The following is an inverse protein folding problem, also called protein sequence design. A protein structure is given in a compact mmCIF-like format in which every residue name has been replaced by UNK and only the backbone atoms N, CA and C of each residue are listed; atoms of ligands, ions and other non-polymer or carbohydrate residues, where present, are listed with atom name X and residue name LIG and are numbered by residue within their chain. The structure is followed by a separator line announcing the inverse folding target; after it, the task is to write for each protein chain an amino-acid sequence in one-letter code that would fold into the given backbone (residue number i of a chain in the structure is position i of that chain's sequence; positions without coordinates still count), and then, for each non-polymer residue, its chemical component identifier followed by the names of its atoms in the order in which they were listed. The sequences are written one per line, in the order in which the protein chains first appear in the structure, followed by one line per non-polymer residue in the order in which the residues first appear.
data_IF_968509513651
#
_entry.id   IF_968509513651
#
_cell.length_a   1.000
_cell.length_b   1.000
_cell.length_c   1.000
_cell.angle_alpha   90.00
_cell.angle_beta   90.00
_cell.angle_gamma   90.00
#
_symmetry.space_group_name_H-M   'P 1'
#
loop_
_entity.id
_entity.type
_entity.pdbx_description
1 polymer ?
#
# COMPACT_ATOMS: atom_id res chain seq x y z
N UNK A 1 37.29 -50.63 32.83
CA UNK A 1 36.97 -49.57 31.61
C UNK A 1 36.08 -48.26 32.44
N UNK A 2 36.88 -47.13 32.79
CA UNK A 2 36.11 -46.20 33.28
C UNK A 2 35.31 -45.02 32.58
N UNK A 3 34.25 -45.05 31.91
CA UNK A 3 34.37 -43.96 30.91
C UNK A 3 33.96 -42.79 32.35
N UNK A 4 35.04 -41.51 31.57
CA UNK A 4 34.53 -40.49 32.15
C UNK A 4 33.68 -39.64 31.35
N UNK A 5 32.42 -39.34 31.62
CA UNK A 5 31.40 -38.29 31.49
C UNK A 5 32.15 -36.90 31.36
N UNK A 6 32.42 -36.51 30.26
CA UNK A 6 32.72 -34.57 29.97
C UNK A 6 31.18 -34.16 30.79
N UNK A 7 31.69 -33.53 32.08
CA UNK A 7 29.93 -32.35 32.29
C UNK A 7 30.53 -31.31 31.46
N UNK A 8 29.67 -31.23 30.42
CA UNK A 8 29.57 -29.67 29.45
C UNK A 8 29.10 -28.26 30.62
N UNK A 9 30.14 -27.51 30.92
CA UNK A 9 29.96 -26.52 31.55
C UNK A 9 28.57 -25.54 30.73
N UNK A 10 28.28 -24.97 31.52
CA UNK A 10 26.91 -24.60 30.75
C UNK A 10 27.83 -22.72 30.40
N UNK A 11 27.68 -22.43 29.32
CA UNK A 11 28.68 -21.46 28.61
C UNK A 11 27.91 -20.25 29.13
N UNK A 12 27.55 -19.30 30.23
CA UNK A 12 27.28 -18.07 31.17
C UNK A 12 27.36 -17.28 29.83
N UNK A 13 26.37 -16.69 29.36
CA UNK A 13 26.41 -15.65 28.20
C UNK A 13 27.01 -14.11 28.99
N UNK A 14 28.06 -13.90 28.24
CA UNK A 14 28.61 -12.56 28.50
C UNK A 14 27.65 -11.26 28.87
N UNK A 15 27.93 -10.89 30.26
CA UNK A 15 26.88 -10.08 30.56
C UNK A 15 26.07 -8.66 29.53
N UNK A 16 27.03 -8.43 28.89
CA UNK A 16 26.73 -7.42 27.49
C UNK A 16 26.05 -7.88 26.48
N UNK A 17 26.33 -9.22 26.04
CA UNK A 17 25.31 -10.03 25.40
C UNK A 17 24.12 -9.74 26.37
N UNK A 18 23.86 -9.92 27.39
CA UNK A 18 22.29 -10.12 27.97
C UNK A 18 21.64 -9.09 27.92
N UNK A 19 22.69 -8.00 28.10
CA UNK A 19 22.14 -6.47 28.38
C UNK A 19 21.92 -6.08 26.55
N UNK A 20 22.74 -6.21 25.73
CA UNK A 20 21.86 -5.64 24.26
C UNK A 20 20.76 -6.71 23.80
N UNK A 21 20.48 -7.97 24.58
CA UNK A 21 19.25 -8.66 24.19
C UNK A 21 17.70 -7.83 24.59
N UNK A 22 17.88 -7.66 25.88
CA UNK A 22 17.63 -7.07 26.75
C UNK A 22 16.82 -5.31 25.83
N UNK A 23 17.63 -4.58 25.64
CA UNK A 23 17.37 -3.33 24.88
C UNK A 23 17.11 -3.37 23.39
N UNK A 24 17.22 -4.36 23.02
CA UNK A 24 16.69 -5.15 21.65
C UNK A 24 15.51 -5.24 21.89
N UNK A 25 14.83 -6.42 22.61
CA UNK A 25 14.03 -6.90 23.04
C UNK A 25 12.71 -5.50 23.43
N UNK A 26 13.26 -4.61 24.38
CA UNK A 26 12.66 -3.43 24.55
C UNK A 26 11.87 -2.15 23.37
N UNK A 27 12.74 -2.33 22.59
CA UNK A 27 12.70 -1.39 21.65
C UNK A 27 12.02 -2.28 20.57
N UNK A 28 11.84 -3.23 20.18
CA UNK A 28 11.05 -4.02 19.61
C UNK A 28 9.74 -4.05 20.10
N UNK A 29 9.60 -4.40 21.75
CA UNK A 29 8.36 -4.53 22.37
C UNK A 29 7.87 -2.70 22.22
N UNK A 30 8.30 -1.88 22.21
CA UNK A 30 8.00 -0.37 22.26
C UNK A 30 7.43 -0.22 20.82
N UNK A 31 8.45 -0.71 19.56
CA UNK A 31 7.65 -0.51 17.93
C UNK A 31 6.54 -1.31 17.95
N UNK A 32 6.09 -2.44 18.14
CA UNK A 32 5.12 -3.11 18.10
C UNK A 32 3.90 -2.67 19.00
N UNK A 33 3.74 -2.14 20.10
CA UNK A 33 2.95 -1.31 21.23
C UNK A 33 2.74 0.27 20.74
N UNK A 34 3.63 0.96 19.56
CA UNK A 34 3.77 2.50 19.88
C UNK A 34 2.30 2.13 18.91
N UNK A 35 1.32 3.41 19.55
CA UNK A 35 0.12 3.71 18.84
C UNK A 35 0.65 4.90 17.59
N UNK A 36 0.22 4.88 16.59
CA UNK A 36 0.23 5.67 15.31
C UNK A 36 0.11 6.82 16.00
N UNK A 37 1.01 7.81 15.59
CA UNK A 37 0.89 9.61 15.55
C UNK A 37 -0.56 9.82 15.67
N UNK A 38 -1.26 10.96 16.57
CA UNK A 38 -2.55 11.52 16.90
C UNK A 38 -2.48 12.31 15.75
N UNK A 39 -2.32 12.46 14.72
CA UNK A 39 -1.90 13.29 13.39
C UNK A 39 -2.11 12.46 12.34
N UNK A 40 -2.35 11.58 12.16
CA UNK A 40 -2.35 10.33 11.01
C UNK A 40 -4.16 10.33 10.50
N UNK A 41 -4.04 10.86 9.71
CA UNK A 41 -5.51 10.55 8.79
C UNK A 41 -5.87 9.38 8.62
N UNK A 42 -7.21 9.26 8.46
CA UNK A 42 -7.95 7.86 8.04
C UNK A 42 -6.88 7.16 6.89
N UNK A 43 -6.86 7.67 5.66
CA UNK A 43 -6.00 7.24 5.06
C UNK A 43 -4.54 6.86 5.03
N UNK A 44 -3.74 7.03 6.16
CA UNK A 44 -2.52 6.58 6.51
C UNK A 44 -2.91 5.09 7.63
N UNK A 45 -3.72 5.01 8.35
CA UNK A 45 -4.06 3.97 8.96
C UNK A 45 -5.37 2.88 7.93
N UNK A 46 -6.21 2.87 7.09
CA UNK A 46 -7.13 2.16 6.50
C UNK A 46 -6.39 0.76 6.12
N UNK A 47 -6.98 -0.42 5.91
CA UNK A 47 -6.24 -0.62 5.50
C UNK A 47 -7.71 -1.54 4.16
N UNK A 48 -7.17 -2.11 2.71
CA UNK A 48 -8.26 -1.66 1.66
C UNK A 48 -7.90 -3.59 1.37
N UNK A 49 -9.11 -4.24 1.72
CA UNK A 49 -9.13 -5.63 1.31
C UNK A 49 -8.54 -6.13 -0.56
N UNK A 50 -9.27 -5.55 -0.72
CA UNK A 50 -9.15 -5.25 -2.23
C UNK A 50 -8.01 -4.66 -3.11
N UNK A 51 -7.14 -4.43 -2.44
CA UNK A 51 -5.32 -4.39 -2.44
C UNK A 51 -4.86 -5.46 -3.26
N UNK A 52 -4.03 -5.20 -4.74
CA UNK A 52 -3.44 -6.02 -5.19
C UNK A 52 -2.75 -7.01 -4.24
N UNK A 53 -2.51 -8.15 -4.42
CA UNK A 53 -1.70 -9.06 -3.28
C UNK A 53 -1.57 -10.32 -4.75
N UNK A 54 0.05 -11.11 -4.08
CA UNK A 54 0.45 -12.24 -4.82
C UNK A 54 -1.08 -13.13 -4.35
N UNK A 55 -1.97 -13.51 -3.80
CA UNK A 55 -2.74 -14.10 -3.47
C UNK A 55 -3.90 -14.30 -4.60
N UNK A 56 -3.85 -12.65 -5.28
CA UNK A 56 -4.96 -12.27 -6.18
C UNK A 56 -4.16 -12.67 -7.95
N UNK A 57 -2.95 -13.19 -7.74
CA UNK A 57 -2.44 -12.74 -9.09
C UNK A 57 -2.96 -14.25 -10.49
N UNK A 58 -3.60 -15.20 -9.87
CA UNK A 58 -4.55 -16.42 -10.52
C UNK A 58 -5.36 -15.65 -10.83
N UNK A 59 -6.32 -14.64 -10.42
CA UNK A 59 -7.78 -14.33 -10.81
C UNK A 59 -7.51 -13.07 -12.16
N UNK A 60 -6.42 -12.95 -11.96
CA UNK A 60 -5.77 -11.58 -12.70
C UNK A 60 -5.27 -12.62 -14.26
N UNK A 61 -5.77 -12.53 -15.26
CA UNK A 61 -5.78 -12.95 -16.46
C UNK A 61 -5.34 -12.08 -17.63
N UNK A 62 -6.24 -10.85 -17.36
CA UNK A 62 -6.54 -10.10 -18.52
C UNK A 62 -6.20 -8.55 -17.86
N UNK A 63 -6.44 -7.93 -19.05
CA UNK A 63 -6.38 -6.20 -18.49
C UNK A 63 -7.57 -5.82 -18.15
N UNK A 64 -8.90 -6.60 -18.70
CA UNK A 64 -9.77 -6.58 -17.97
C UNK A 64 -10.75 -7.19 -16.74
N UNK A 65 -10.25 -8.09 -16.40
CA UNK A 65 -9.56 -8.60 -14.48
C UNK A 65 -9.06 -7.74 -13.97
N UNK A 66 -7.87 -7.18 -14.15
CA UNK A 66 -7.09 -6.12 -13.71
C UNK A 66 -8.12 -4.91 -13.25
N UNK A 67 -8.80 -4.44 -14.58
CA UNK A 67 -9.68 -3.45 -14.67
C UNK A 67 -10.81 -3.48 -13.55
N UNK A 68 -11.25 -5.03 -13.53
CA UNK A 68 -12.60 -5.48 -12.12
C UNK A 68 -11.73 -5.24 -10.82
N UNK A 69 -10.69 -5.36 -10.66
CA UNK A 69 -9.90 -5.37 -9.32
C UNK A 69 -9.87 -4.10 -8.66
N UNK A 70 -9.35 -3.37 -9.73
CA UNK A 70 -9.46 -1.81 -9.47
C UNK A 70 -10.82 -0.66 -8.94
N UNK A 71 -11.61 -1.34 -10.05
CA UNK A 71 -13.10 -0.51 -9.33
C UNK A 71 -13.49 -0.99 -8.18
N UNK A 72 -13.50 -2.95 -8.01
CA UNK A 72 -13.29 -3.02 -6.70
C UNK A 72 -12.73 -1.95 -5.49
N UNK A 73 -11.69 -1.89 -5.83
CA UNK A 73 -10.65 -1.03 -4.79
C UNK A 73 -10.88 0.21 -4.91
N UNK A 74 -11.19 0.80 -6.18
CA UNK A 74 -11.92 2.36 -5.62
C UNK A 74 -13.66 2.10 -5.04
N UNK A 75 -14.06 1.26 -4.96
CA UNK A 75 -15.13 1.15 -4.43
C UNK A 75 -14.89 1.60 -2.82
N UNK A 76 -14.25 0.20 -2.67
CA UNK A 76 -13.81 0.17 -0.97
C UNK A 76 -13.20 1.49 -0.51
N UNK A 77 -12.10 2.22 -1.55
CA UNK A 77 -11.64 3.45 -0.83
C UNK A 77 -12.70 4.22 -1.13
N UNK A 78 -13.74 4.41 -1.50
CA UNK A 78 -14.98 5.36 -1.49
C UNK A 78 -15.53 4.98 -0.29
N UNK A 79 -15.46 3.74 -0.02
CA UNK A 79 -17.11 3.92 0.92
C UNK A 79 -15.94 3.65 2.50
N UNK A 80 -15.01 3.37 2.86
CA UNK A 80 -13.67 3.15 3.83
C UNK A 80 -13.06 4.37 4.09
N UNK A 81 -12.97 5.66 3.33
CA UNK A 81 -12.19 6.30 3.50
C UNK A 81 -12.85 7.79 2.85
N UNK A 82 -13.01 8.04 1.37
CA UNK A 82 -13.83 8.95 1.30
C UNK A 82 -14.97 9.33 2.10
N UNK A 83 -16.10 8.53 1.85
CA UNK A 83 -17.24 9.21 2.43
C UNK A 83 -17.22 9.37 4.07
N UNK A 84 -16.08 9.50 4.85
CA UNK A 84 -15.66 9.47 5.88
C UNK A 84 -14.40 10.27 6.31
N UNK A 85 -13.94 11.09 5.12
CA UNK A 85 -13.28 12.03 5.04
C UNK A 85 -13.80 13.56 5.14
N UNK A 86 -13.97 14.56 6.04
CA UNK A 86 -13.99 15.80 6.07
C UNK A 86 -14.34 16.13 4.88
N UNK A 87 -14.81 17.54 4.70
CA UNK A 87 -15.23 18.78 3.45
C UNK A 87 -15.43 19.68 3.99
N UNK A 88 -14.68 20.90 3.02
CA UNK A 88 -14.85 22.10 3.18
C UNK A 88 -13.97 22.90 4.15
N UNK A 89 -13.98 23.63 4.83
CA UNK A 89 -12.53 23.94 4.81
C UNK A 89 -11.28 23.61 5.54
N UNK A 90 -9.99 23.61 5.01
CA UNK A 90 -9.31 23.06 4.80
C UNK A 90 -8.91 21.39 4.19
N UNK A 91 -9.93 21.05 3.76
CA UNK A 91 -10.34 19.86 3.15
C UNK A 91 -10.26 20.38 1.48
N UNK A 92 -10.22 21.32 0.85
CA UNK A 92 -10.06 21.72 -1.00
C UNK A 92 -9.18 21.28 -1.45
N UNK A 93 -8.23 20.75 -0.88
CA UNK A 93 -6.95 20.17 -1.63
C UNK A 93 -6.65 18.54 -1.14
N UNK A 94 -7.33 17.69 0.05
CA UNK A 94 -7.40 16.91 0.05
C UNK A 94 -7.75 15.61 -0.96
N UNK A 95 -6.81 14.82 -1.50
CA UNK A 95 -7.15 13.99 -2.80
C UNK A 95 -8.19 13.26 -1.91
N UNK A 96 -8.47 12.74 -1.14
CA UNK A 96 -10.05 11.71 -0.13
C UNK A 96 -11.32 12.37 0.50
N UNK A 97 -10.98 14.09 0.39
CA UNK A 97 -12.47 14.25 0.29
C UNK A 97 -13.30 14.87 -0.99
N UNK A 98 -14.59 14.50 -0.59
CA UNK A 98 -15.39 14.45 -1.45
C UNK A 98 -15.69 15.92 -2.19
N UNK A 99 -15.34 16.64 -1.68
CA UNK A 99 -15.56 17.91 -2.23
C UNK A 99 -14.38 18.79 -3.15
N UNK A 100 -13.30 18.21 -2.69
CA UNK A 100 -11.43 18.77 -3.48
C UNK A 100 -11.72 18.82 -4.76
N UNK A 101 -11.39 19.17 -4.80
CA UNK A 101 -10.92 19.79 -6.38
C UNK A 101 -9.88 18.86 -6.67
N UNK A 102 -8.50 17.92 -6.20
CA UNK A 102 -7.64 17.00 -6.42
C UNK A 102 -8.39 15.71 -6.18
N UNK A 103 -9.65 15.51 -5.77
CA UNK A 103 -10.49 14.39 -5.77
C UNK A 103 -10.41 13.48 -7.14
N UNK A 104 -9.98 12.32 -7.64
CA UNK A 104 -9.64 11.81 -8.71
C UNK A 104 -11.52 11.44 -9.33
N UNK A 105 -12.32 10.84 -8.48
CA UNK A 105 -13.51 10.74 -8.41
C UNK A 105 -14.29 11.67 -9.05
N UNK A 106 -14.33 13.01 -8.80
CA UNK A 106 -14.80 13.71 -9.57
C UNK A 106 -14.78 13.80 -11.09
N UNK A 107 -13.95 13.14 -11.50
CA UNK A 107 -13.40 13.55 -13.30
C UNK A 107 -14.11 11.45 -13.73
N UNK A 108 -14.52 11.98 -15.04
CA UNK A 108 -14.87 11.18 -15.93
C UNK A 108 -14.34 10.83 -17.40
N UNK A 109 -13.14 9.65 -17.00
CA UNK A 109 -12.95 8.53 -16.24
C UNK A 109 -12.44 9.02 -14.87
N UNK A 110 -12.57 8.45 -13.86
CA UNK A 110 -11.69 8.72 -12.64
C UNK A 110 -10.38 8.77 -12.72
N UNK A 111 -9.38 9.60 -12.41
CA UNK A 111 -8.11 9.84 -12.94
C UNK A 111 -7.42 8.47 -12.17
N UNK A 112 -7.52 8.18 -11.28
CA UNK A 112 -6.77 7.34 -10.76
C UNK A 112 -7.21 5.59 -11.59
N UNK A 113 -7.82 5.95 -12.75
CA UNK A 113 -8.26 4.44 -13.12
C UNK A 113 -7.36 3.98 -14.36
N UNK A 114 -6.66 2.99 -14.60
CA UNK A 114 -6.18 2.44 -15.88
C UNK A 114 -6.59 2.41 -16.78
N UNK A 115 -6.03 2.73 -17.96
CA UNK A 115 -7.08 2.88 -19.47
C UNK A 115 -5.93 2.28 -20.32
N UNK A 116 -6.55 1.73 -21.24
CA UNK A 116 -5.78 1.05 -22.48
C UNK A 116 -6.63 1.72 -24.07
N UNK A 117 -5.44 2.22 -24.56
CA UNK A 117 -5.66 2.87 -26.12
C UNK A 117 -5.51 1.38 -27.32
N UNK A 118 -6.36 1.04 -27.57
CA UNK A 118 -6.14 -0.17 -28.47
C UNK A 118 -5.73 0.73 -30.36
N UNK A 119 -4.82 -0.35 -30.60
CA UNK A 119 -5.31 0.62 -32.18
C UNK A 119 -5.29 -1.04 -33.03
N UNK A 120 -6.14 -0.53 -34.32
CA UNK A 120 -6.28 -1.78 -35.24
C UNK A 120 -5.40 -2.42 -35.64
N UNK A 121 -4.41 -1.75 -35.92
CA UNK A 121 -3.11 -3.07 -36.20
C UNK A 121 -2.03 -2.74 -35.75
N UNK A 122 -1.67 -3.34 -34.52
CA UNK A 122 -0.81 -3.00 -33.22
C UNK A 122 0.55 -3.68 -34.10
N UNK A 123 1.72 -2.70 -34.01
CA UNK A 123 2.94 -3.16 -34.09
C UNK A 123 3.77 -3.50 -33.21
N UNK A 124 3.26 -3.06 -31.88
CA UNK A 124 3.98 -3.23 -30.71
C UNK A 124 2.77 -2.79 -29.65
N UNK A 125 3.20 -2.83 -28.44
CA UNK A 125 3.19 -2.30 -27.21
C UNK A 125 3.61 -2.07 -26.60
N UNK A 126 2.94 -0.87 -25.78
CA UNK A 126 4.09 -0.06 -24.27
C UNK A 126 3.09 -0.01 -23.53
N UNK A 127 4.08 -0.29 -22.40
CA UNK A 127 3.59 -0.55 -20.87
C UNK A 127 3.86 1.18 -20.15
N UNK A 128 2.82 2.48 -19.91
CA UNK A 128 3.46 3.02 -19.49
C UNK A 128 3.01 3.14 -17.59
N UNK A 129 3.81 3.27 -16.72
CA UNK A 129 3.56 2.99 -15.34
C UNK A 129 4.37 4.41 -14.61
N UNK A 130 2.77 5.07 -13.75
CA UNK A 130 3.36 6.46 -13.22
C UNK A 130 4.30 6.57 -11.99
N UNK A 131 4.63 7.16 -11.28
CA UNK A 131 5.25 7.29 -10.26
C UNK A 131 4.68 6.92 -8.72
N UNK A 132 4.90 6.59 -8.10
CA UNK A 132 3.85 6.01 -6.53
C UNK A 132 2.95 7.45 -5.89
N UNK A 133 3.47 8.57 -6.36
CA UNK A 133 2.42 9.85 -5.72
C UNK A 133 1.70 10.20 -7.05
N UNK A 134 1.57 9.76 -8.17
CA UNK A 134 1.08 10.05 -9.09
C UNK A 134 -0.35 9.19 -9.82
N UNK A 135 -0.89 9.65 -10.47
CA UNK A 135 -2.14 8.76 -11.31
C UNK A 135 -1.75 8.09 -12.94
N UNK A 136 -2.44 7.33 -13.21
CA UNK A 136 -2.55 6.91 -14.61
C UNK A 136 -2.79 8.13 -15.47
N UNK A 137 -3.57 8.99 -14.83
CA UNK A 137 -3.84 10.20 -15.82
C UNK A 137 -2.83 11.00 -15.99
N UNK A 138 -1.58 10.87 -15.32
CA UNK A 138 -0.58 11.83 -15.40
C UNK A 138 0.26 11.54 -17.15
N UNK A 139 0.03 9.96 -17.31
CA UNK A 139 0.62 10.15 -18.54
C UNK A 139 -0.24 10.02 -19.61
N UNK A 140 -1.29 10.48 -19.89
CA UNK A 140 -2.32 9.99 -20.70
C UNK A 140 -2.14 10.56 -22.10
N UNK A 141 -1.03 12.03 -21.55
CA UNK A 141 -0.58 12.96 -22.76
C UNK A 141 0.28 12.18 -23.72
N UNK A 142 1.14 11.71 -22.75
CA UNK A 142 2.16 10.59 -23.35
C UNK A 142 1.75 9.33 -24.56
N UNK A 143 0.85 8.97 -23.41
CA UNK A 143 0.15 7.15 -24.02
C UNK A 143 -0.86 8.04 -25.62
N UNK A 144 -0.74 9.18 -25.96
CA UNK A 144 -1.83 9.95 -26.83
C UNK A 144 -0.90 10.22 -27.95
N UNK A 145 0.67 10.65 -27.65
CA UNK A 145 1.67 10.94 -28.85
C UNK A 145 2.41 10.18 -29.92
#
# INVERSE_FOLDING_TARGET
MKQTGAEKKPTLMRPGRLLLFAVAGCALFYLLLAEPPDDLELWHSERLEEEFSRGKLDEIRSFADYRLLEERLLAEMAEKITSKTATGPGFELVRYSSGSVANPEQFSPNWNMSFELPVTQPVGGALLLHGMSDSPYSLRKLALS
#
